data_IF_645862946981
#
_entry.id   IF_645862946981
#
_cell.length_a   1.000
_cell.length_b   1.000
_cell.length_c   1.000
_cell.angle_alpha   90.00
_cell.angle_beta   90.00
_cell.angle_gamma   90.00
#
_symmetry.space_group_name_H-M   'P 1'
#
loop_
_entity.id
_entity.type
_entity.pdbx_description
1 polymer ?
#
# COMPACT_ATOMS: atom_id res chain seq x y z
N UNK A 1 22.56 17.84 26.29
CA UNK A 1 21.37 17.25 26.47
C UNK A 1 21.15 16.17 25.74
N UNK A 2 20.96 14.85 25.96
CA UNK A 2 20.86 14.17 25.55
C UNK A 2 18.94 14.08 24.87
N UNK A 3 18.97 13.60 23.98
CA UNK A 3 17.75 13.52 23.17
C UNK A 3 16.46 12.40 23.70
N UNK A 4 15.75 12.48 23.99
CA UNK A 4 14.96 11.50 24.61
C UNK A 4 14.87 10.23 23.92
N UNK A 5 14.77 9.04 24.61
CA UNK A 5 14.86 7.80 23.64
C UNK A 5 13.14 7.60 23.15
N UNK A 6 13.49 6.93 21.99
CA UNK A 6 11.95 6.24 21.64
C UNK A 6 11.32 5.89 22.36
N UNK A 7 10.07 6.22 22.61
CA UNK A 7 8.90 5.70 23.78
C UNK A 7 8.64 4.02 23.55
N UNK A 8 9.26 2.68 22.43
CA UNK A 8 9.31 1.63 22.07
C UNK A 8 10.60 1.91 21.14
N UNK A 9 10.99 0.13 21.22
CA UNK A 9 12.25 -0.23 20.58
C UNK A 9 11.54 -0.53 19.07
N UNK A 10 10.18 -0.41 19.10
CA UNK A 10 9.32 -0.65 17.85
C UNK A 10 9.19 0.30 16.21
N UNK A 11 9.43 0.47 15.66
CA UNK A 11 9.65 1.12 14.33
C UNK A 11 8.09 1.08 13.80
N UNK A 12 7.34 2.51 13.76
CA UNK A 12 5.93 3.03 13.72
C UNK A 12 5.50 1.71 12.37
N UNK A 13 6.04 2.41 10.91
CA UNK A 13 5.90 1.64 9.60
C UNK A 13 7.49 1.71 8.80
N UNK A 14 7.48 0.97 8.05
CA UNK A 14 8.65 0.15 6.61
C UNK A 14 7.78 0.39 5.44
N UNK A 15 8.40 1.12 4.20
CA UNK A 15 8.06 0.52 3.00
C UNK A 15 8.30 -0.88 2.47
N UNK A 16 7.32 -1.17 1.84
CA UNK A 16 7.24 -2.89 1.35
C UNK A 16 7.60 -2.74 -0.12
N UNK A 17 8.64 -3.26 -0.75
CA UNK A 17 8.35 -3.65 -2.06
C UNK A 17 9.34 -5.09 -2.37
N UNK A 18 8.06 -6.29 -2.43
CA UNK A 18 8.58 -7.38 -2.31
C UNK A 18 9.53 -8.21 -3.27
N UNK A 19 10.06 -7.27 -4.52
CA UNK A 19 10.79 -7.43 -5.30
C UNK A 19 12.25 -7.93 -4.93
N UNK A 20 12.55 -8.65 -4.32
CA UNK A 20 14.06 -9.21 -4.17
C UNK A 20 15.33 -10.32 -4.44
N UNK A 21 14.49 -10.89 -5.89
CA UNK A 21 15.41 -11.94 -6.84
C UNK A 21 15.79 -11.47 -7.90
N UNK A 22 16.92 -11.52 -8.35
CA UNK A 22 17.45 -10.78 -9.37
C UNK A 22 16.32 -10.95 -10.80
N UNK A 23 16.34 -9.87 -11.35
CA UNK A 23 15.17 -9.71 -12.37
C UNK A 23 13.86 -8.99 -11.96
N UNK A 24 13.36 -8.99 -10.84
CA UNK A 24 12.19 -8.86 -10.39
C UNK A 24 12.37 -7.37 -10.27
N UNK A 25 11.03 -6.31 -10.76
CA UNK A 25 11.10 -5.06 -10.82
C UNK A 25 9.43 -4.50 -10.50
N UNK A 26 9.38 -3.28 -10.16
CA UNK A 26 7.86 -3.12 -10.04
C UNK A 26 7.22 -3.22 -11.80
N UNK A 27 8.89 -2.53 -12.35
CA UNK A 27 8.62 -1.94 -13.63
C UNK A 27 8.07 -3.03 -14.88
N UNK A 28 8.45 -4.78 -14.26
CA UNK A 28 7.56 -5.63 -15.15
C UNK A 28 6.06 -6.06 -14.82
N UNK A 29 5.32 -5.58 -16.08
CA UNK A 29 3.82 -5.89 -15.29
C UNK A 29 3.41 -7.43 -15.44
N UNK A 30 4.79 -7.85 -16.20
CA UNK A 30 4.22 -9.24 -15.14
C UNK A 30 4.72 -10.49 -14.31
N UNK A 31 5.35 -9.44 -13.50
CA UNK A 31 5.95 -9.85 -12.13
C UNK A 31 4.73 -10.04 -11.19
N UNK A 32 4.88 -11.29 -10.25
CA UNK A 32 3.64 -11.78 -9.43
C UNK A 32 4.35 -12.15 -8.45
N UNK A 33 4.35 -11.38 -7.13
CA UNK A 33 5.22 -11.60 -5.63
C UNK A 33 3.72 -12.78 -5.43
N UNK A 34 4.45 -14.24 -4.82
CA UNK A 34 3.35 -15.22 -4.35
C UNK A 34 2.94 -14.54 -3.03
N UNK A 35 1.96 -15.35 -2.75
CA UNK A 35 1.26 -14.99 -1.30
C UNK A 35 2.25 -15.83 0.20
N UNK A 36 2.43 -16.81 -0.65
CA UNK A 36 3.69 -17.44 0.35
C UNK A 36 4.56 -16.55 1.08
N UNK A 37 5.37 -16.26 -0.20
CA UNK A 37 6.22 -15.35 -0.26
C UNK A 37 6.34 -13.33 0.82
N UNK A 38 4.90 -13.08 0.64
CA UNK A 38 4.93 -11.93 1.09
C UNK A 38 4.34 -12.93 2.52
N UNK A 39 4.24 -13.43 2.73
CA UNK A 39 3.59 -14.19 4.24
C UNK A 39 5.33 -13.83 5.01
N UNK A 40 5.89 -15.08 4.50
CA UNK A 40 7.46 -15.13 4.79
C UNK A 40 8.26 -13.90 5.23
N UNK A 41 7.71 -12.77 4.53
CA UNK A 41 8.31 -11.80 4.68
C UNK A 41 7.87 -10.54 5.40
N UNK A 42 6.44 -10.61 5.65
CA UNK A 42 5.55 -10.08 7.07
C UNK A 42 5.85 -10.62 8.13
N UNK A 43 6.11 -11.74 8.33
CA UNK A 43 6.43 -12.84 9.30
C UNK A 43 7.45 -11.93 10.08
N UNK A 44 8.48 -11.89 9.05
CA UNK A 44 9.97 -11.21 9.59
C UNK A 44 10.14 -9.60 9.75
N UNK A 45 9.46 -8.83 9.33
CA UNK A 45 9.06 -7.36 9.51
C UNK A 45 7.91 -7.52 10.93
N UNK A 46 7.35 -8.59 11.12
CA UNK A 46 5.88 -8.37 12.27
C UNK A 46 7.04 -7.94 13.55
N UNK A 47 8.55 -8.10 13.67
CA UNK A 47 9.07 -8.70 14.94
C UNK A 47 9.73 -7.45 15.16
N UNK A 48 9.09 -6.46 14.16
CA UNK A 48 10.17 -5.03 14.26
C UNK A 48 9.07 -3.70 14.14
N UNK A 49 7.75 -3.86 13.24
CA UNK A 49 7.20 -3.19 12.53
C UNK A 49 5.87 -3.29 13.01
N UNK A 50 5.03 -2.19 13.09
CA UNK A 50 3.73 -2.36 13.82
C UNK A 50 2.77 -2.22 11.87
N UNK A 51 3.23 -1.65 11.24
CA UNK A 51 3.08 -1.56 10.21
C UNK A 51 3.86 -1.44 8.47
N UNK A 52 3.62 -1.82 7.53
CA UNK A 52 4.08 -1.69 6.22
C UNK A 52 3.08 -0.76 5.30
N UNK A 53 4.05 -0.08 4.30
CA UNK A 53 3.51 0.56 3.39
C UNK A 53 3.83 0.40 1.95
N UNK A 54 2.67 -0.05 0.87
CA UNK A 54 2.60 -0.58 0.09
C UNK A 54 2.33 0.31 -1.46
N UNK A 55 3.16 0.62 -2.09
CA UNK A 55 2.55 1.36 -3.26
C UNK A 55 1.79 1.06 -4.51
N UNK A 56 1.59 -0.14 -4.73
CA UNK A 56 0.46 -0.13 -5.35
C UNK A 56 -0.45 -1.57 -4.94
N UNK A 57 -1.32 -2.07 -6.06
CA UNK A 57 -2.41 -3.10 -5.48
C UNK A 57 -1.72 -4.32 -6.77
N UNK A 58 -1.15 -4.25 -7.74
CA UNK A 58 -0.94 -5.24 -8.83
C UNK A 58 0.23 -6.56 -8.13
N UNK A 59 1.04 -7.49 -9.09
CA UNK A 59 1.64 -8.06 -9.15
C UNK A 59 1.29 -8.80 -7.60
N UNK A 60 0.38 -9.16 -7.43
CA UNK A 60 0.54 -9.77 -5.73
C UNK A 60 0.12 -9.09 -4.34
N UNK A 61 0.16 -7.78 -4.80
CA UNK A 61 0.29 -6.86 -3.17
C UNK A 61 -0.97 -7.00 -2.87
N UNK A 62 -2.05 -7.24 -3.67
CA UNK A 62 -3.09 -7.19 -2.74
C UNK A 62 -3.49 -8.25 -2.02
N UNK A 63 -3.05 -9.54 -1.93
CA UNK A 63 -2.68 -10.48 -0.70
C UNK A 63 -2.18 -9.12 0.98
N UNK A 64 -1.57 -8.29 0.43
CA UNK A 64 -0.69 -7.87 1.85
C UNK A 64 -1.84 -7.33 3.00
N UNK A 65 -2.89 -6.66 3.10
CA UNK A 65 -3.45 -6.58 4.27
C UNK A 65 -4.51 -8.11 4.75
N UNK A 66 -4.61 -8.60 4.12
CA UNK A 66 -4.82 -10.03 4.58
C UNK A 66 -3.77 -10.60 5.30
N UNK A 67 -2.88 -10.60 4.91
CA UNK A 67 -1.77 -11.62 5.29
C UNK A 67 -1.29 -10.86 6.79
N UNK A 68 -0.72 -9.31 6.34
CA UNK A 68 -0.36 -8.09 7.56
C UNK A 68 -1.06 -8.18 9.01
N UNK A 69 -2.91 -8.40 8.62
CA UNK A 69 -3.58 -9.06 9.70
C UNK A 69 -3.36 -10.33 10.91
N UNK A 70 -2.67 -11.04 10.04
CA UNK A 70 -2.89 -12.56 10.92
C UNK A 70 -0.96 -11.94 11.65
N UNK A 71 -0.69 -11.33 11.25
CA UNK A 71 0.69 -10.71 12.38
C UNK A 71 0.58 -9.46 13.47
N UNK A 72 -0.70 -9.31 13.24
CA UNK A 72 -1.11 -8.04 14.02
C UNK A 72 -0.51 -6.86 13.51
N UNK A 73 0.11 -6.61 12.30
CA UNK A 73 0.47 -5.32 11.54
C UNK A 73 -0.66 -4.46 10.41
N UNK A 74 -0.98 -3.25 10.95
CA UNK A 74 -1.50 -2.62 9.85
C UNK A 74 -0.52 -1.90 8.66
N UNK A 75 -1.66 -2.00 7.56
CA UNK A 75 -1.25 -1.50 6.11
C UNK A 75 -1.21 0.16 5.98
N UNK A 76 -0.64 0.61 5.03
CA UNK A 76 -0.73 1.81 4.76
C UNK A 76 -0.56 1.22 3.44
N UNK A 77 -2.12 1.35 2.55
CA UNK A 77 -2.31 0.58 1.28
C UNK A 77 -1.80 1.60 0.15
N UNK A 78 -1.38 1.49 -0.83
CA UNK A 78 -1.04 2.50 -2.26
C UNK A 78 -1.88 2.00 -2.83
N UNK A 79 -2.34 3.04 -3.57
CA UNK A 79 -2.99 3.00 -5.01
C UNK A 79 -2.10 3.56 -6.00
N UNK A 80 -1.49 2.50 -7.22
CA UNK A 80 -0.41 3.33 -8.38
C UNK A 80 -1.38 3.77 -8.85
N UNK A 81 -0.92 5.13 -9.14
CA UNK A 81 -1.56 5.87 -10.56
C UNK A 81 -0.75 6.75 -11.59
N UNK A 82 -0.76 6.47 -12.72
CA UNK A 82 0.25 6.88 -14.02
C UNK A 82 -0.40 7.53 -15.46
N UNK A 83 0.19 7.81 -16.21
CA UNK A 83 -0.70 8.41 -17.26
C UNK A 83 -1.69 7.34 -18.23
N UNK A 84 -1.82 6.44 -17.57
CA UNK A 84 -2.86 5.21 -18.33
C UNK A 84 -4.06 4.96 -17.56
N UNK A 85 -5.36 6.02 -18.03
CA UNK A 85 -6.62 5.62 -17.14
C UNK A 85 -7.10 4.56 -16.98
N UNK A 86 -6.89 3.24 -17.98
CA UNK A 86 -7.41 1.95 -17.70
C UNK A 86 -6.24 0.84 -16.72
N UNK A 87 -4.95 1.43 -16.77
CA UNK A 87 -4.19 1.42 -15.78
C UNK A 87 -4.57 1.34 -13.93
N UNK A 88 -5.04 2.95 -13.96
CA UNK A 88 -5.72 3.61 -12.81
C UNK A 88 -6.93 3.12 -12.60
N UNK A 89 -7.97 2.88 -12.86
CA UNK A 89 -9.31 2.10 -12.88
C UNK A 89 -9.05 0.78 -12.19
N UNK A 90 -8.05 0.11 -12.94
CA UNK A 90 -7.09 -1.43 -12.45
C UNK A 90 -7.52 -1.55 -10.97
N UNK A 91 -6.17 -0.53 -10.85
CA UNK A 91 -5.67 -0.34 -9.63
C UNK A 91 -6.44 0.04 -8.25
N UNK A 92 -7.44 1.33 -8.54
CA UNK A 92 -8.36 2.04 -7.93
C UNK A 92 -9.32 0.64 -7.39
N UNK A 93 -10.04 0.24 -8.32
CA UNK A 93 -10.88 -0.86 -8.46
C UNK A 93 -10.82 -2.13 -7.28
N UNK A 94 -9.04 -2.48 -7.23
CA UNK A 94 -8.89 -3.48 -6.82
C UNK A 94 -8.32 -2.98 -5.11
N UNK A 95 -7.81 -1.36 -4.87
CA UNK A 95 -7.92 -0.81 -4.15
C UNK A 95 -9.31 -0.92 -2.81
N UNK A 96 -10.62 -0.44 -3.56
CA UNK A 96 -11.03 -0.40 -3.16
C UNK A 96 -11.80 -1.67 -2.62
N UNK A 97 -11.62 -2.73 -3.15
CA UNK A 97 -12.13 -4.15 -3.29
C UNK A 97 -11.18 -4.52 -1.37
N UNK A 98 -10.33 -4.37 -1.75
CA UNK A 98 -9.57 -4.65 -0.51
C UNK A 98 -9.70 -3.70 0.81
N UNK A 99 -9.69 -2.97 0.73
CA UNK A 99 -9.82 -2.03 1.81
C UNK A 99 -11.37 -2.09 2.23
N UNK A 100 -12.21 -2.43 1.12
CA UNK A 100 -13.88 -2.88 2.00
C UNK A 100 -13.85 -4.68 2.35
N UNK A 101 -12.91 -5.30 2.04
CA UNK A 101 -12.55 -6.34 3.19
C UNK A 101 -11.75 -7.06 3.94
N UNK A 102 -10.91 -5.76 3.88
CA UNK A 102 -10.06 -5.75 5.15
C UNK A 102 -9.66 -4.27 5.78
N UNK A 103 -10.91 -3.95 6.18
CA UNK A 103 -11.11 -2.42 6.68
C UNK A 103 -10.18 -2.60 8.11
N UNK A 104 -9.95 -3.79 9.12
CA UNK A 104 -9.41 -3.37 10.03
C UNK A 104 -8.36 -3.38 10.32
N UNK A 105 -7.72 -3.99 8.82
CA UNK A 105 -5.93 -4.35 8.89
C UNK A 105 -5.43 -2.89 8.11
N UNK A 106 -6.20 -1.75 7.79
CA UNK A 106 -5.48 -0.68 7.12
C UNK A 106 -5.83 0.34 8.03
N UNK A 107 -4.60 0.91 8.14
CA UNK A 107 -4.32 2.54 8.89
C UNK A 107 -3.90 3.23 7.99
N UNK A 108 -4.62 3.35 6.68
CA UNK A 108 -4.80 4.36 5.50
C UNK A 108 -4.55 3.83 4.42
N UNK A 109 -5.34 4.65 3.56
CA UNK A 109 -5.33 4.25 1.96
C UNK A 109 -4.25 5.62 1.12
N UNK A 110 -3.63 5.15 0.68
CA UNK A 110 -2.35 6.52 -0.03
C UNK A 110 -3.00 6.44 -1.38
N UNK A 111 -3.57 7.64 -2.10
CA UNK A 111 -3.93 7.46 -3.47
C UNK A 111 -2.64 7.99 -4.49
N UNK A 112 -2.30 7.67 -5.49
CA UNK A 112 -0.99 8.10 -5.98
C UNK A 112 0.37 8.23 -5.00
N UNK A 113 1.24 8.17 -5.72
CA UNK A 113 2.94 8.71 -5.56
C UNK A 113 3.34 9.27 -6.55
N UNK A 114 3.36 10.86 -5.90
CA UNK A 114 4.67 11.62 -6.24
C UNK A 114 3.63 12.12 -7.68
N UNK A 115 2.64 11.70 -8.21
CA UNK A 115 1.90 11.79 -9.41
C UNK A 115 2.27 13.28 -10.12
N UNK A 116 1.89 13.82 -9.37
CA UNK A 116 2.49 15.75 -9.58
C UNK A 116 3.23 16.13 -10.00
N UNK A 117 4.41 15.35 -9.04
CA UNK A 117 6.00 15.52 -9.52
C UNK A 117 6.32 15.03 -10.65
N UNK A 118 5.80 13.38 -10.84
CA UNK A 118 5.85 13.09 -12.04
C UNK A 118 5.60 13.61 -13.46
N UNK A 119 4.77 14.52 -13.49
CA UNK A 119 3.87 14.95 -14.52
C UNK A 119 3.28 14.49 -14.86
N UNK A 120 2.22 13.09 -14.83
CA UNK A 120 1.50 11.85 -15.11
C UNK A 120 0.31 12.66 -14.94
N UNK A 121 -1.03 13.36 -13.91
CA UNK A 121 -1.52 13.58 -13.56
C UNK A 121 -1.82 14.89 -13.50
N UNK A 122 -2.87 15.85 -13.96
CA UNK A 122 -3.66 17.21 -13.61
C UNK A 122 -3.87 17.23 -12.07
N UNK A 123 -4.00 18.00 -10.94
CA UNK A 123 -4.39 17.71 -10.14
C UNK A 123 -5.78 17.37 -9.80
N UNK A 124 -6.51 18.58 -10.65
CA UNK A 124 -8.34 18.37 -10.68
C UNK A 124 -8.18 16.48 -10.77
N UNK A 125 -7.34 15.94 -11.85
CA UNK A 125 -7.65 14.73 -12.23
C UNK A 125 -7.68 13.84 -10.80
N UNK A 126 -6.09 14.09 -10.07
CA UNK A 126 -5.90 13.03 -8.93
C UNK A 126 -6.81 13.36 -7.93
N UNK A 127 -7.87 14.65 -7.58
CA UNK A 127 -8.40 14.87 -6.66
C UNK A 127 -9.21 14.47 -6.78
N UNK A 128 -10.30 13.75 -8.06
CA UNK A 128 -11.93 12.99 -8.25
C UNK A 128 -10.91 11.69 -7.66
N UNK A 129 -9.86 11.26 -8.33
CA UNK A 129 -9.48 9.37 -7.62
C UNK A 129 -9.38 9.71 -6.12
N UNK A 130 -9.16 10.54 -4.99
CA UNK A 130 -9.38 10.65 -3.90
C UNK A 130 -10.49 10.66 -3.70
N UNK A 131 -11.50 11.56 -4.62
CA UNK A 131 -12.93 11.47 -3.82
C UNK A 131 -13.42 10.61 -4.29
N UNK A 132 -13.10 9.63 -5.58
CA UNK A 132 -13.71 8.34 -5.59
C UNK A 132 -13.67 7.20 -4.68
N UNK A 133 -12.17 7.13 -4.19
CA UNK A 133 -11.37 5.77 -3.40
C UNK A 133 -12.77 6.22 -2.20
N UNK A 134 -12.31 7.48 -1.67
CA UNK A 134 -12.83 8.18 -0.27
C UNK A 134 -14.63 7.69 -0.22
N UNK A 135 -15.16 7.63 -1.07
CA UNK A 135 -16.56 7.72 -1.45
C UNK A 135 -16.64 5.94 -1.35
N UNK A 136 -16.16 5.20 -1.96
CA UNK A 136 -16.49 4.10 -2.15
C UNK A 136 -15.66 3.50 -1.04
N UNK A 137 -14.90 3.55 0.34
CA UNK A 137 -14.40 2.80 1.49
C UNK A 137 -15.02 2.90 2.71
N UNK A 138 -15.10 2.23 4.02
CA UNK A 138 -15.78 2.49 5.07
C UNK A 138 -15.03 3.88 4.96
N UNK A 139 -15.67 4.76 6.26
CA UNK A 139 -15.60 5.65 6.40
C UNK A 139 -14.34 6.18 7.58
N UNK A 140 -13.98 4.52 8.23
CA UNK A 140 -13.59 4.58 9.03
C UNK A 140 -11.89 4.68 9.14
N UNK A 141 -11.69 4.37 7.74
CA UNK A 141 -10.62 4.20 6.76
C UNK A 141 -9.88 5.87 5.90
N UNK A 142 -8.70 5.92 7.00
CA UNK A 142 -8.45 7.36 6.36
C UNK A 142 -8.10 7.52 4.54
N UNK A 143 -8.34 8.36 3.93
CA UNK A 143 -7.52 8.39 2.47
C UNK A 143 -6.68 9.90 2.20
N UNK A 144 -5.91 9.50 1.48
CA UNK A 144 -4.89 10.45 1.28
C UNK A 144 -4.76 10.69 0.51
#
# INVERSE_FOLDING_TARGET
>A
MALPDAPSARIACVSYAPYRLPGETPFDPHAFISPARIDADLRALSQRFDCVRTYSQGQGLAAVPAIAQRYGMQVLMGIWLDRDPQANAREIAQGIANARAHPQALRGVIVGNEVLLRGELAPSVLAGYVREVRAAIPAAVPVS
#
